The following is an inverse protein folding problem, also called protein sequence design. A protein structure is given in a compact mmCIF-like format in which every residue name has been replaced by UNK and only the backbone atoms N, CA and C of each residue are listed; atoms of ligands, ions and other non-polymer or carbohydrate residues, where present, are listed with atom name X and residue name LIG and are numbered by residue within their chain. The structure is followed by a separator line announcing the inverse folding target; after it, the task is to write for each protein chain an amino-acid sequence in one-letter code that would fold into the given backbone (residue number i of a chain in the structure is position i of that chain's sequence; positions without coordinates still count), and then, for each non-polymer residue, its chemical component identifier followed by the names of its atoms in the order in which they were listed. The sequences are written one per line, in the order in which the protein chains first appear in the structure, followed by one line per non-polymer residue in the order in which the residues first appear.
data_IF_718639869592
#
_entry.id   IF_718639869592
#
_cell.length_a   1.000
_cell.length_b   1.000
_cell.length_c   1.000
_cell.angle_alpha   90.00
_cell.angle_beta   90.00
_cell.angle_gamma   90.00
#
_symmetry.space_group_name_H-M   'P 1'
#
loop_
_entity.id
_entity.type
_entity.pdbx_description
1 polymer ?
#
# COMPACT_ATOMS: atom_id res chain seq x y z
N UNK A 1 30.54 -27.17 35.00
CA UNK A 1 30.01 -26.19 35.86
C UNK A 1 28.45 -26.08 34.72
N UNK A 2 27.27 -26.60 35.31
CA UNK A 2 26.22 -26.21 35.16
C UNK A 2 25.82 -25.03 35.95
N UNK A 3 25.87 -23.65 35.04
CA UNK A 3 25.46 -22.55 34.97
C UNK A 3 23.65 -22.69 35.58
N UNK A 4 23.40 -22.21 37.06
CA UNK A 4 22.31 -22.15 37.52
C UNK A 4 21.24 -21.06 36.94
N UNK A 5 21.01 -21.41 35.53
CA UNK A 5 19.50 -20.74 34.86
C UNK A 5 18.25 -21.42 35.57
N UNK A 6 18.13 -22.08 36.21
CA UNK A 6 17.25 -22.25 37.11
C UNK A 6 16.72 -21.16 38.12
N UNK A 7 17.58 -20.26 38.44
CA UNK A 7 17.52 -19.03 39.23
C UNK A 7 17.60 -17.98 39.02
N UNK A 8 17.56 -17.80 36.92
CA UNK A 8 17.23 -15.79 36.03
C UNK A 8 15.61 -15.58 35.96
N UNK A 9 15.39 -14.77 37.45
CA UNK A 9 14.20 -13.76 36.96
C UNK A 9 13.94 -12.85 36.25
N UNK A 10 13.67 -13.51 34.92
CA UNK A 10 13.59 -13.00 33.62
C UNK A 10 11.66 -11.69 34.44
N UNK A 11 12.23 -10.15 33.54
CA UNK A 11 11.21 -9.72 34.26
C UNK A 11 10.50 -9.03 33.18
N UNK A 12 10.67 -9.33 31.85
CA UNK A 12 9.94 -9.03 30.60
C UNK A 12 9.50 -10.36 30.04
N UNK A 13 8.41 -10.40 29.56
CA UNK A 13 7.95 -11.62 28.52
C UNK A 13 7.70 -10.59 27.41
N UNK A 14 7.80 -11.62 26.03
CA UNK A 14 7.12 -10.94 24.52
C UNK A 14 5.50 -11.42 24.84
N UNK A 15 5.00 -9.94 24.75
CA UNK A 15 3.42 -10.45 24.57
C UNK A 15 3.25 -9.99 22.73
N UNK A 16 4.03 -9.49 22.34
CA UNK A 16 3.31 -9.62 21.01
C UNK A 16 4.24 -9.48 19.70
N UNK A 17 4.06 -10.12 19.16
CA UNK A 17 5.69 -9.76 17.12
C UNK A 17 4.82 -8.92 16.59
N UNK A 18 5.80 -8.18 15.97
CA UNK A 18 4.73 -7.48 15.08
C UNK A 18 5.88 -7.85 13.75
N UNK A 19 5.18 -7.95 12.47
CA UNK A 19 5.72 -8.32 11.39
C UNK A 19 5.80 -6.95 10.58
N UNK A 20 7.50 -6.61 9.89
CA UNK A 20 7.33 -5.39 8.75
C UNK A 20 8.55 -5.85 8.16
N UNK A 21 9.19 -5.14 6.82
CA UNK A 21 10.06 -5.11 5.93
C UNK A 21 10.90 -4.09 6.19
N UNK A 22 12.17 -4.67 6.56
CA UNK A 22 13.02 -3.41 6.47
C UNK A 22 12.92 -2.55 5.30
N UNK A 23 13.24 -1.42 5.84
CA UNK A 23 13.55 -0.25 4.81
C UNK A 23 15.61 0.05 4.89
N UNK A 24 16.06 0.33 3.52
CA UNK A 24 17.29 0.13 3.77
C UNK A 24 18.11 1.02 4.35
N UNK A 25 17.72 1.90 4.79
CA UNK A 25 18.63 3.13 6.03
C UNK A 25 18.17 1.85 7.34
N UNK A 26 17.21 0.96 7.20
CA UNK A 26 16.98 0.43 8.45
C UNK A 26 18.17 -0.95 9.07
N UNK A 27 18.45 -1.06 7.32
CA UNK A 27 19.32 -2.44 7.29
C UNK A 27 20.71 -1.75 7.28
N UNK A 28 21.55 -0.57 6.52
CA UNK A 28 22.75 0.26 7.03
C UNK A 28 22.84 0.38 8.46
N UNK A 29 21.88 1.10 9.07
CA UNK A 29 21.79 1.73 10.33
C UNK A 29 21.86 -0.16 11.46
N UNK A 30 21.85 -0.63 11.05
CA UNK A 30 21.96 -2.01 11.85
C UNK A 30 23.37 -2.18 11.40
N UNK A 31 23.43 -2.97 10.11
CA UNK A 31 24.53 -3.38 9.82
C UNK A 31 26.26 -2.88 10.27
N UNK A 32 26.92 -3.54 10.66
CA UNK A 32 28.18 -3.42 10.93
C UNK A 32 29.30 -3.35 9.94
N UNK A 33 29.05 -4.07 8.87
CA UNK A 33 29.59 -3.89 7.51
C UNK A 33 29.01 -4.07 6.47
N UNK A 34 29.60 -3.40 5.19
CA UNK A 34 28.76 -3.36 3.99
C UNK A 34 30.30 -4.60 3.26
N UNK A 35 29.83 -5.74 2.85
CA UNK A 35 30.22 -6.95 2.31
C UNK A 35 30.45 -6.43 0.62
N UNK A 36 31.63 -6.36 0.45
CA UNK A 36 32.26 -6.19 -1.06
C UNK A 36 32.66 -7.20 -1.69
N UNK A 37 33.35 -7.81 -0.90
CA UNK A 37 34.56 -8.90 -1.41
C UNK A 37 33.99 -10.08 -1.65
N UNK A 38 33.95 -10.47 -2.62
CA UNK A 38 33.39 -12.47 -2.66
C UNK A 38 34.31 -13.57 -3.03
N UNK A 39 35.85 -12.92 -1.97
CA UNK A 39 36.63 -13.73 -1.83
C UNK A 39 36.05 -14.18 -0.29
N UNK A 40 36.54 -15.18 0.22
CA UNK A 40 35.82 -15.35 1.64
C UNK A 40 37.16 -15.59 3.21
N UNK A 41 37.74 -16.05 2.05
CA UNK A 41 39.94 -16.13 2.77
C UNK A 41 40.74 -16.25 1.27
N UNK A 42 42.08 -15.17 1.78
CA UNK A 42 42.93 -15.12 0.87
C UNK A 42 44.02 -16.09 0.89
N UNK A 43 44.69 -16.26 0.28
CA UNK A 43 46.09 -17.33 0.10
C UNK A 43 46.38 -17.67 1.30
N UNK A 44 46.56 -16.89 2.71
CA UNK A 44 47.19 -17.07 3.70
C UNK A 44 46.12 -17.97 4.62
N UNK A 45 44.72 -18.08 4.10
CA UNK A 45 43.85 -18.58 4.86
C UNK A 45 42.87 -17.78 5.91
N UNK A 46 43.42 -16.75 5.54
CA UNK A 46 42.64 -15.65 6.64
C UNK A 46 41.77 -15.23 5.81
N UNK A 47 40.50 -14.49 6.75
CA UNK A 47 39.07 -13.83 6.40
C UNK A 47 39.88 -12.49 5.78
N UNK A 48 38.73 -12.36 4.52
CA UNK A 48 39.18 -11.08 3.88
C UNK A 48 38.45 -10.31 4.12
N UNK A 49 38.92 -8.98 4.31
CA UNK A 49 38.32 -7.61 4.84
C UNK A 49 37.40 -7.54 3.74
N UNK A 50 36.13 -7.07 4.27
CA UNK A 50 34.74 -6.75 3.77
C UNK A 50 34.37 -8.16 2.72
N UNK A 51 34.82 -8.97 3.21
CA UNK A 51 34.09 -10.42 3.37
C UNK A 51 33.24 -11.18 3.35
N UNK A 52 32.63 -12.64 3.47
CA UNK A 52 31.39 -13.12 3.81
C UNK A 52 31.92 -13.46 5.29
N UNK A 53 33.51 -13.50 5.99
CA UNK A 53 33.58 -14.23 6.80
C UNK A 53 34.04 -12.38 7.69
N UNK A 54 34.30 -11.42 7.19
CA UNK A 54 34.63 -10.64 8.08
C UNK A 54 34.70 -10.49 9.54
N UNK A 55 35.84 -10.07 10.22
CA UNK A 55 35.59 -10.34 11.59
C UNK A 55 34.84 -9.62 12.57
N UNK A 56 33.90 -8.47 11.71
CA UNK A 56 33.12 -7.86 12.40
C UNK A 56 32.12 -7.99 12.39
N UNK A 57 31.54 -9.37 11.32
CA UNK A 57 30.39 -9.99 11.83
C UNK A 57 30.77 -11.32 12.59
N UNK A 58 31.51 -11.44 13.96
CA UNK A 58 31.94 -12.30 15.06
C UNK A 58 32.68 -13.19 14.30
N UNK A 59 33.55 -13.87 15.28
CA UNK A 59 34.44 -14.88 15.18
C UNK A 59 33.87 -16.41 14.75
N UNK A 60 34.62 -16.90 14.19
CA UNK A 60 33.77 -18.16 13.01
C UNK A 60 34.45 -19.12 14.38
N UNK A 61 35.57 -19.32 14.80
CA UNK A 61 36.25 -19.99 15.58
C UNK A 61 37.08 -19.26 16.84
N UNK A 62 37.47 -20.19 17.80
CA UNK A 62 37.96 -19.88 19.28
C UNK A 62 39.16 -19.31 18.59
N UNK A 63 39.85 -19.49 17.74
CA UNK A 63 41.49 -19.29 17.55
C UNK A 63 41.37 -17.72 17.22
N UNK A 64 40.57 -16.96 16.64
CA UNK A 64 40.08 -15.37 15.88
C UNK A 64 40.14 -14.38 17.05
N UNK A 65 40.28 -15.36 18.56
CA UNK A 65 40.13 -13.91 19.62
C UNK A 65 39.06 -13.26 19.50
N UNK A 66 38.67 -12.21 20.19
CA UNK A 66 37.10 -11.15 20.47
C UNK A 66 37.11 -10.91 19.53
N UNK A 67 35.89 -10.49 19.01
CA UNK A 67 34.86 -10.34 18.31
C UNK A 67 35.27 -7.93 18.25
N UNK A 68 35.80 -7.75 16.96
CA UNK A 68 35.49 -6.09 17.26
C UNK A 68 34.50 -5.06 17.47
N UNK A 69 33.69 -5.77 17.12
CA UNK A 69 31.79 -5.15 17.41
C UNK A 69 31.42 -5.41 18.76
N UNK A 70 31.28 -6.33 19.35
CA UNK A 70 31.09 -6.39 20.81
C UNK A 70 31.97 -6.71 21.84
N UNK A 71 33.51 -7.08 21.20
CA UNK A 71 34.31 -7.58 22.55
C UNK A 71 34.25 -9.05 22.97
N UNK A 72 33.50 -9.14 22.48
CA UNK A 72 32.92 -10.71 23.31
C UNK A 72 34.26 -11.84 22.30
N UNK A 73 34.41 -13.14 22.96
CA UNK A 73 35.13 -14.23 22.58
C UNK A 73 34.21 -15.32 21.69
N UNK A 74 34.37 -16.05 20.58
CA UNK A 74 33.66 -17.12 19.77
C UNK A 74 32.08 -17.71 21.22
N UNK A 75 32.53 -17.75 22.15
CA UNK A 75 31.33 -18.63 22.57
C UNK A 75 30.20 -17.79 23.30
N UNK A 76 30.51 -16.08 23.57
CA UNK A 76 29.70 -15.54 23.72
C UNK A 76 29.03 -14.46 22.81
N UNK A 77 29.74 -14.36 21.62
CA UNK A 77 29.81 -13.26 20.44
C UNK A 77 28.12 -14.09 19.71
N UNK A 78 27.04 -12.66 19.74
CA UNK A 78 25.97 -13.18 19.82
C UNK A 78 25.60 -13.15 17.77
N UNK A 79 26.89 -12.74 17.54
CA UNK A 79 26.97 -12.18 16.01
C UNK A 79 26.59 -11.22 15.00
N UNK A 80 26.62 -10.22 14.40
CA UNK A 80 26.49 -9.39 13.76
C UNK A 80 26.19 -9.05 12.65
N UNK A 81 25.04 -8.53 11.92
CA UNK A 81 24.31 -8.48 10.71
C UNK A 81 25.40 -7.41 9.83
N UNK A 82 25.96 -8.15 8.68
CA UNK A 82 26.10 -7.31 7.39
C UNK A 82 25.11 -7.15 6.56
N UNK A 83 25.40 -6.19 5.35
CA UNK A 83 24.56 -5.52 4.22
C UNK A 83 25.32 -5.84 2.80
N UNK A 84 24.70 -6.74 1.83
CA UNK A 84 25.32 -6.10 0.69
C UNK A 84 24.59 -5.22 -0.11
N UNK A 85 25.69 -3.90 -0.60
CA UNK A 85 24.26 -3.35 -1.65
C UNK A 85 24.37 -3.71 -2.69
N UNK A 86 22.67 -3.65 -3.30
CA UNK A 86 22.60 -3.96 -4.55
C UNK A 86 23.03 -2.66 -5.82
N UNK A 87 23.69 -2.81 -6.81
CA UNK A 87 23.48 -1.89 -7.68
C UNK A 87 22.75 -1.51 -8.23
N UNK A 88 20.80 -2.33 -8.54
CA UNK A 88 19.84 -2.05 -8.92
C UNK A 88 18.90 -2.58 -7.66
N UNK A 89 17.78 -2.07 -7.66
CA UNK A 89 17.09 -2.09 -7.34
C UNK A 89 16.19 -3.56 -7.65
N UNK A 90 16.40 -5.03 -6.93
CA UNK A 90 15.49 -5.87 -7.28
C UNK A 90 14.51 -6.29 -6.71
N UNK A 91 13.48 -6.81 -7.24
CA UNK A 91 12.53 -7.27 -6.67
C UNK A 91 12.57 -8.66 -5.06
N UNK A 92 11.91 -8.51 -4.03
CA UNK A 92 11.62 -9.44 -3.13
C UNK A 92 10.84 -10.23 -3.70
N UNK A 93 11.25 -12.15 -4.28
CA UNK A 93 10.35 -12.66 -4.36
C UNK A 93 9.36 -13.23 -3.90
N UNK A 94 9.60 -13.16 -2.12
CA UNK A 94 7.91 -13.36 -1.71
C UNK A 94 6.86 -12.26 -1.70
N UNK A 95 7.31 -11.16 -2.05
CA UNK A 95 6.04 -10.08 -2.48
C UNK A 95 5.88 -9.74 -3.86
N UNK A 96 6.46 -10.52 -4.89
CA UNK A 96 6.28 -10.42 -6.15
C UNK A 96 5.01 -10.70 -6.48
N UNK A 97 4.30 -11.64 -6.23
CA UNK A 97 2.72 -11.72 -6.42
C UNK A 97 1.76 -10.57 -6.07
N UNK A 98 2.44 -10.17 -4.91
CA UNK A 98 1.32 -9.11 -3.94
C UNK A 98 1.87 -7.13 -5.32
N UNK A 99 2.77 -7.46 -5.69
CA UNK A 99 3.73 -6.17 -6.44
C UNK A 99 2.56 -6.84 -8.04
N UNK A 100 3.02 -7.61 -8.47
CA UNK A 100 2.13 -7.85 -9.59
C UNK A 100 0.39 -7.65 -9.62
N UNK A 101 -0.11 -7.89 -8.37
CA UNK A 101 -1.57 -7.55 -8.23
C UNK A 101 -1.64 -5.56 -8.43
N UNK A 102 -0.41 -5.26 -7.48
CA UNK A 102 -0.73 -3.37 -7.52
C UNK A 102 -0.54 -2.92 -8.89
N UNK A 103 0.42 -3.70 -10.02
CA UNK A 103 0.54 -3.88 -11.22
C UNK A 103 -0.55 -3.68 -11.86
N UNK A 104 -1.06 -4.40 -12.04
CA UNK A 104 -2.44 -4.96 -12.41
C UNK A 104 -4.06 -3.52 -12.55
N UNK A 105 -3.93 -3.46 -10.85
CA UNK A 105 -4.65 -2.55 -10.98
C UNK A 105 -4.68 -0.93 -11.19
N UNK A 106 -3.23 -0.45 -11.01
CA UNK A 106 -3.06 0.42 -11.49
C UNK A 106 -3.00 0.65 -12.50
N UNK A 107 -3.44 2.69 -13.55
CA UNK A 107 -3.25 2.55 -14.27
C UNK A 107 -1.96 3.11 -14.41
N UNK A 108 -1.29 2.99 -16.20
CA UNK A 108 0.06 3.27 -16.49
C UNK A 108 -0.06 4.52 -16.67
N UNK A 109 -1.60 5.79 -16.94
CA UNK A 109 -1.42 6.75 -17.72
C UNK A 109 -1.91 7.93 -16.65
N UNK A 110 -2.80 7.61 -15.90
CA UNK A 110 -2.55 8.69 -14.59
C UNK A 110 -2.13 8.03 -13.09
N UNK A 111 -1.35 6.67 -13.62
CA UNK A 111 -0.83 6.26 -12.05
C UNK A 111 -1.75 6.16 -10.74
N UNK A 112 -2.95 6.40 -10.60
CA UNK A 112 -3.96 5.80 -9.53
C UNK A 112 -4.74 4.64 -9.72
N UNK A 113 -5.28 4.13 -9.18
CA UNK A 113 -5.89 2.42 -9.51
C UNK A 113 -6.85 3.34 -10.79
N UNK A 114 -7.30 1.78 -11.34
CA UNK A 114 -8.04 2.00 -12.81
C UNK A 114 -9.78 2.09 -11.92
N UNK A 115 -10.15 2.18 -11.09
CA UNK A 115 -11.28 2.47 -10.21
C UNK A 115 -11.42 4.25 -10.23
N UNK A 116 -13.06 4.64 -10.23
CA UNK A 116 -12.99 6.08 -9.84
C UNK A 116 -12.73 6.18 -8.09
N UNK A 117 -11.90 7.88 -8.18
CA UNK A 117 -11.17 7.98 -6.91
C UNK A 117 -12.43 7.96 -5.88
N UNK A 118 -13.37 7.98 -6.50
CA UNK A 118 -14.96 8.04 -5.27
C UNK A 118 -14.67 6.01 -4.62
N UNK A 119 -15.10 5.71 -5.66
CA UNK A 119 -15.13 4.06 -5.35
C UNK A 119 -13.59 3.78 -4.76
N UNK A 120 -12.38 4.15 -4.73
CA UNK A 120 -11.53 4.01 -4.16
C UNK A 120 -11.72 4.58 -2.78
N UNK A 121 -12.27 5.25 -2.64
CA UNK A 121 -12.17 6.29 -0.70
C UNK A 121 -13.32 5.05 -0.51
N UNK A 122 -14.42 4.68 -0.81
CA UNK A 122 -15.00 3.69 -0.31
C UNK A 122 -14.51 2.71 0.25
N UNK A 123 -13.85 2.23 -0.75
CA UNK A 123 -13.13 0.75 -0.36
C UNK A 123 -11.84 1.09 0.92
N UNK A 124 -10.85 2.42 0.77
CA UNK A 124 -10.20 2.70 2.01
C UNK A 124 -10.92 3.04 3.14
N UNK A 125 -12.50 3.75 3.12
CA UNK A 125 -13.08 3.55 4.47
C UNK A 125 -13.42 2.06 5.13
N UNK A 126 -13.84 1.55 4.21
CA UNK A 126 -14.58 -0.13 4.91
C UNK A 126 -13.46 -0.91 5.19
N UNK A 127 -12.16 -0.56 4.55
CA UNK A 127 -10.87 -1.11 5.23
C UNK A 127 -10.61 -0.74 6.13
N UNK A 128 -10.19 0.66 6.67
CA UNK A 128 -10.62 1.80 7.51
C UNK A 128 -11.16 1.32 8.55
N UNK A 129 -12.78 0.85 8.70
CA UNK A 129 -13.51 0.58 9.28
C UNK A 129 -13.05 -0.90 10.34
N UNK A 130 -12.49 -1.98 9.11
CA UNK A 130 -12.15 -3.03 9.57
C UNK A 130 -11.08 -3.19 10.57
N UNK A 131 -10.01 -2.32 10.33
CA UNK A 131 -8.96 -1.97 11.06
C UNK A 131 -9.51 -1.53 12.64
N UNK A 132 -10.51 -0.67 12.19
CA UNK A 132 -11.22 -0.22 13.71
C UNK A 132 -11.94 -1.26 14.94
N UNK A 133 -12.18 -2.10 13.76
CA UNK A 133 -12.77 -3.21 14.49
C UNK A 133 -14.38 -3.36 14.17
N UNK A 134 -14.50 -1.96 13.40
CA UNK A 134 -16.56 -2.18 13.30
C UNK A 134 -16.89 -3.03 11.73
N UNK A 135 -16.83 -4.16 12.28
CA UNK A 135 -17.36 -5.15 10.97
C UNK A 135 -18.42 -4.84 10.34
N UNK A 136 -19.78 -5.22 11.26
CA UNK A 136 -20.92 -4.76 11.07
C UNK A 136 -21.26 -3.91 10.30
N UNK A 137 -20.25 -2.48 10.55
CA UNK A 137 -20.51 -1.47 10.05
C UNK A 137 -19.24 -1.54 8.69
N UNK A 138 -18.67 -2.08 8.18
CA UNK A 138 -17.80 -1.94 7.24
C UNK A 138 -18.73 -3.05 6.26
N UNK A 139 -19.53 -4.13 6.39
CA UNK A 139 -20.18 -4.77 5.84
C UNK A 139 -21.44 -3.94 5.06
N UNK A 140 -22.19 -3.17 5.99
CA UNK A 140 -23.42 -2.73 5.44
C UNK A 140 -23.02 -1.68 5.37
N UNK A 141 -21.59 -0.96 4.98
CA UNK A 141 -21.26 0.14 4.66
C UNK A 141 -21.66 0.66 3.21
N UNK A 142 -22.26 0.09 2.22
CA UNK A 142 -22.40 0.41 1.32
C UNK A 142 -24.13 0.74 1.06
N UNK A 143 -24.76 0.25 2.44
CA UNK A 143 -26.29 0.67 2.28
C UNK A 143 -26.10 2.65 3.37
N UNK A 144 -25.14 2.42 4.21
CA UNK A 144 -25.11 3.71 4.83
C UNK A 144 -24.56 5.11 3.47
N UNK A 145 -23.55 4.76 2.88
CA UNK A 145 -24.00 5.39 1.44
C UNK A 145 -25.17 5.70 0.75
N UNK A 146 -25.79 4.92 0.33
CA UNK A 146 -27.02 5.12 -0.28
C UNK A 146 -27.64 5.73 0.66
N UNK A 147 -27.78 5.85 1.98
CA UNK A 147 -28.40 6.42 2.90
C UNK A 147 -28.03 7.87 3.02
N UNK A 148 -26.88 7.97 3.02
CA UNK A 148 -26.10 9.19 2.95
C UNK A 148 -26.07 10.58 1.38
N UNK A 149 -26.77 9.54 0.12
CA UNK A 149 -26.76 10.25 -0.92
C UNK A 149 -28.39 11.13 -0.43
N UNK A 150 -29.01 9.46 -0.68
CA UNK A 150 -30.74 10.31 -0.26
C UNK A 150 -31.05 11.08 0.86
N UNK A 151 -30.52 11.24 1.82
CA UNK A 151 -30.35 12.24 3.06
C UNK A 151 -30.14 13.97 1.89
N UNK A 152 -28.96 13.48 1.47
CA UNK A 152 -28.58 15.08 1.12
C UNK A 152 -29.41 15.71 -0.34
N UNK A 153 -30.32 14.65 -0.84
CA UNK A 153 -30.98 14.95 -2.31
C UNK A 153 -32.24 15.51 -0.84
N UNK A 154 -32.70 14.75 -0.21
CA UNK A 154 -34.30 14.60 0.37
C UNK A 154 -33.45 16.18 0.89
N UNK A 155 -32.56 16.59 1.56
CA UNK A 155 -32.25 18.05 2.53
C UNK A 155 -32.38 19.01 1.71
N UNK A 156 -31.56 18.91 0.34
CA UNK A 156 -31.84 19.48 -0.58
C UNK A 156 -32.64 20.24 -1.35
N UNK A 157 -33.91 19.28 -1.81
CA UNK A 157 -35.33 19.40 -2.48
C UNK A 157 -35.97 20.22 -1.43
N UNK A 158 -36.03 19.55 -0.19
CA UNK A 158 -36.51 20.97 1.08
C UNK A 158 -36.35 22.45 1.25
N UNK A 159 -35.47 22.33 1.01
CA UNK A 159 -34.51 23.76 1.42
C UNK A 159 -34.85 24.65 -0.27
N UNK A 160 -35.22 24.27 -1.03
CA UNK A 160 -35.79 24.52 -2.81
C UNK A 160 -36.87 24.78 -1.93
N UNK A 161 -38.24 24.06 -1.51
CA UNK A 161 -39.27 24.01 -1.61
C UNK A 161 -39.70 25.21 -0.46
N UNK A 162 -38.75 25.55 0.31
CA UNK A 162 -38.90 26.60 1.77
C UNK A 162 -38.70 27.76 0.79
N UNK A 163 -37.51 27.82 -0.08
CA UNK A 163 -37.07 29.44 -1.10
C UNK A 163 -38.04 29.71 -1.55
N UNK A 164 -38.94 28.49 -2.17
CA UNK A 164 -40.08 28.33 -3.33
C UNK A 164 -40.97 29.35 -2.31
N UNK A 165 -41.67 29.04 -1.36
CA UNK A 165 -42.49 29.77 -0.36
C UNK A 165 -42.31 30.85 0.23
N UNK A 166 -41.45 30.99 0.39
CA UNK A 166 -40.60 32.87 0.77
C UNK A 166 -40.81 33.74 -0.57
N UNK A 167 -40.21 33.14 -1.70
CA UNK A 167 -40.89 33.97 -2.86
C UNK A 167 -42.24 33.91 -3.63
N UNK A 168 -43.07 33.21 -3.75
CA UNK A 168 -44.35 32.89 -4.39
C UNK A 168 -45.36 33.84 -3.43
N UNK A 169 -44.95 34.84 -2.65
CA UNK A 169 -45.92 36.07 -2.29
C UNK A 169 -45.58 36.78 -3.29
N UNK A 170 -44.63 36.80 -4.49
CA UNK A 170 -44.45 38.26 -4.83
C UNK A 170 -45.07 37.66 -7.00
N UNK A 171 -44.99 36.55 -7.26
CA UNK A 171 -45.11 35.96 -8.85
C UNK A 171 -46.34 34.65 -8.44
N UNK A 172 -47.42 34.88 -9.50
CA UNK A 172 -48.23 34.04 -9.65
C UNK A 172 -47.90 33.46 -10.93
N UNK A 173 -46.84 32.55 -11.11
CA UNK A 173 -46.38 31.69 -12.47
C UNK A 173 -45.91 30.14 -11.98
N UNK A 174 -46.65 28.98 -11.07
CA UNK A 174 -46.51 28.15 -10.53
C UNK A 174 -45.58 26.77 -11.13
N UNK A 175 -44.40 27.14 -11.71
CA UNK A 175 -43.54 26.45 -11.72
C UNK A 175 -42.78 26.19 -10.59
N UNK A 176 -42.62 24.83 -9.96
CA UNK A 176 -41.41 24.55 -9.33
C UNK A 176 -39.89 24.73 -9.21
N UNK A 177 -39.29 24.91 -8.63
CA UNK A 177 -38.10 25.35 -9.19
C UNK A 177 -37.08 23.34 -8.66
N UNK A 178 -36.94 22.87 -9.51
CA UNK A 178 -36.16 21.26 -9.19
C UNK A 178 -34.74 21.82 -9.67
N UNK A 179 -33.76 21.11 -8.76
CA UNK A 179 -32.57 21.25 -8.49
C UNK A 179 -32.20 20.24 -10.05
N UNK A 180 -31.19 21.61 -10.92
CA UNK A 180 -30.56 20.54 -12.20
C UNK A 180 -29.98 19.09 -11.41
N UNK A 181 -29.95 18.00 -12.55
CA UNK A 181 -29.27 17.04 -12.50
C UNK A 181 -27.54 16.91 -12.10
N UNK A 182 -27.22 18.11 -12.74
CA UNK A 182 -25.53 18.69 -12.39
C UNK A 182 -25.55 19.00 -11.25
N UNK A 183 -26.33 19.53 -10.58
CA UNK A 183 -26.16 20.20 -9.25
C UNK A 183 -26.19 19.39 -8.24
N UNK A 184 -27.57 18.69 -8.28
CA UNK A 184 -27.82 17.04 -7.56
C UNK A 184 -26.24 16.26 -7.63
N UNK A 185 -25.62 15.74 -8.81
CA UNK A 185 -24.98 15.12 -8.68
C UNK A 185 -23.18 15.51 -7.97
N UNK A 186 -23.29 17.19 -7.94
CA UNK A 186 -21.86 17.58 -7.47
C UNK A 186 -22.39 17.80 -6.00
N UNK A 187 -23.42 18.06 -5.32
CA UNK A 187 -24.06 17.91 -4.26
C UNK A 187 -23.29 16.99 -3.54
N UNK A 188 -24.41 15.80 -4.06
CA UNK A 188 -24.28 14.38 -3.36
C UNK A 188 -22.78 13.90 -3.51
N UNK A 189 -21.83 14.15 -4.36
CA UNK A 189 -20.66 13.76 -4.36
C UNK A 189 -20.08 14.31 -3.06
N UNK A 190 -20.07 15.69 -2.60
CA UNK A 190 -19.40 16.12 -1.59
C UNK A 190 -20.21 16.02 -0.15
N UNK A 191 -21.16 15.41 -0.32
CA UNK A 191 -21.84 14.82 0.90
C UNK A 191 -21.53 13.47 1.37
N UNK A 192 -20.88 13.05 -0.06
CA UNK A 192 -20.33 11.62 0.58
C UNK A 192 -18.89 11.89 0.77
N UNK A 193 -18.01 12.71 -0.22
CA UNK A 193 -17.17 12.77 0.26
C UNK A 193 -17.04 13.22 1.82
N UNK A 194 -18.08 13.70 2.54
CA UNK A 194 -17.49 14.96 4.28
C UNK A 194 -18.13 13.37 4.72
N UNK A 195 -19.11 12.61 4.22
CA UNK A 195 -19.31 11.12 5.25
C UNK A 195 -18.11 10.39 5.05
N UNK A 196 -17.47 10.04 4.07
CA UNK A 196 -16.11 9.23 4.14
C UNK A 196 -14.92 9.75 4.83
N UNK A 197 -14.50 11.30 4.91
CA UNK A 197 -13.62 11.57 5.38
C UNK A 197 -14.04 11.54 6.94
N UNK A 198 -15.34 11.43 7.47
CA UNK A 198 -15.35 11.67 9.21
C UNK A 198 -15.30 9.84 9.50
N UNK A 199 -15.50 8.84 8.68
CA UNK A 199 -14.87 7.25 8.76
C UNK A 199 -13.45 7.44 8.49
N UNK A 200 -12.73 7.73 7.92
CA UNK A 200 -11.36 7.83 7.54
C UNK A 200 -10.56 8.70 9.08
N UNK A 201 -11.45 8.84 9.64
CA UNK A 201 -10.85 9.64 10.51
C UNK A 201 -11.27 9.25 12.24
N UNK A 202 -11.63 8.26 12.33
CA UNK A 202 -12.15 7.68 13.26
C UNK A 202 -10.70 6.80 13.53
N UNK A 203 -10.30 6.86 14.94
CA UNK A 203 -9.21 6.46 15.67
C UNK A 203 -8.74 5.33 15.51
N UNK A 204 -7.94 4.75 15.25
CA UNK A 204 -7.65 2.87 15.55
C UNK A 204 -7.16 2.63 16.52
N UNK A 205 -7.91 1.81 17.17
CA UNK A 205 -7.66 1.10 18.62
C UNK A 205 -6.37 0.93 18.78
N UNK A 206 -5.35 1.73 20.24
CA UNK A 206 -4.04 1.51 20.14
C UNK A 206 -3.52 0.21 20.76
N UNK A 207 -3.02 -0.84 19.99
CA UNK A 207 -2.93 -1.91 20.13
C UNK A 207 -3.30 -3.13 19.18
N UNK A 208 -4.16 -2.02 18.06
CA UNK A 208 -4.30 -2.90 16.96
C UNK A 208 -5.70 -3.51 17.65
N UNK A 209 -6.48 -4.39 16.49
CA UNK A 209 -7.31 -5.54 16.64
C UNK A 209 -7.21 -6.67 16.64
N UNK A 210 -8.08 -7.34 17.69
CA UNK A 210 -7.07 -8.66 17.21
C UNK A 210 -8.46 -9.54 16.66
N UNK A 211 -8.19 -10.03 15.79
CA UNK A 211 -8.48 -10.11 14.34
C UNK A 211 -8.97 -12.02 14.47
N UNK A 212 -10.29 -12.10 14.86
CA UNK A 212 -11.24 -13.54 14.70
C UNK A 212 -11.02 -13.86 13.44
N UNK A 213 -11.48 -15.31 13.35
CA UNK A 213 -11.57 -16.21 11.76
C UNK A 213 -12.23 -15.34 11.02
N UNK A 214 -13.74 -14.96 11.29
CA UNK A 214 -14.33 -14.28 10.63
C UNK A 214 -14.38 -13.54 10.01
N UNK A 215 -13.69 -12.32 10.56
CA UNK A 215 -12.64 -10.75 10.35
C UNK A 215 -11.85 -11.43 9.20
N UNK A 216 -10.93 -12.27 9.62
CA UNK A 216 -9.53 -12.49 8.49
C UNK A 216 -10.19 -12.52 7.12
N UNK A 217 -11.48 -14.01 7.14
CA UNK A 217 -12.44 -13.82 6.24
C UNK A 217 -13.12 -12.74 5.62
N UNK A 218 -14.25 -11.57 6.29
CA UNK A 218 -14.08 -10.57 5.27
C UNK A 218 -13.42 -9.84 4.95
N UNK A 219 -12.28 -9.47 5.34
CA UNK A 219 -11.13 -9.03 4.77
C UNK A 219 -10.14 -9.33 3.64
N UNK A 220 -9.90 -10.74 3.37
CA UNK A 220 -10.14 -11.41 2.24
C UNK A 220 -11.11 -11.46 1.38
N UNK A 221 -12.29 -11.33 1.58
CA UNK A 221 -13.19 -11.50 0.77
C UNK A 221 -13.07 -9.66 0.14
N UNK A 222 -13.38 -8.68 0.77
CA UNK A 222 -13.45 -7.41 0.52
C UNK A 222 -11.87 -7.12 -0.15
N UNK A 223 -10.68 -7.62 0.65
CA UNK A 223 -9.76 -7.45 -0.92
C UNK A 223 -10.01 -8.50 -2.42
N UNK A 224 -10.81 -9.17 -2.20
CA UNK A 224 -10.76 -9.92 -3.52
C UNK A 224 -11.72 -9.07 -4.25
N UNK A 225 -12.86 -8.21 -3.71
CA UNK A 225 -13.71 -7.51 -4.48
C UNK A 225 -13.08 -6.22 -4.82
N UNK A 226 -11.78 -6.12 -4.65
CA UNK A 226 -11.43 -4.73 -4.63
C UNK A 226 -10.28 -4.86 -5.77
N UNK A 227 -9.82 -6.21 -5.71
CA UNK A 227 -8.61 -6.72 -6.81
C UNK A 227 -9.97 -6.87 -7.75
N UNK A 228 -10.77 -7.25 -7.85
CA UNK A 228 -11.44 -7.86 -9.14
C UNK A 228 -12.39 -6.45 -10.36
N UNK A 229 -12.33 -5.53 -8.70
CA UNK A 229 -13.41 -4.31 -9.34
C UNK A 229 -12.27 -3.52 -10.46
N UNK A 230 -10.79 -3.38 -9.75
CA UNK A 230 -10.04 -2.44 -10.67
C UNK A 230 -9.70 -3.40 -11.52
N UNK A 231 -9.23 -5.13 -11.96
CA UNK A 231 -8.97 -5.89 -13.00
C UNK A 231 -10.16 -6.06 -14.04
N UNK A 232 -11.36 -6.04 -13.69
CA UNK A 232 -12.42 -6.25 -14.55
C UNK A 232 -12.66 -4.79 -15.63
N UNK A 233 -12.02 -3.68 -15.04
CA UNK A 233 -12.26 -2.82 -15.96
C UNK A 233 -11.10 -2.57 -17.24
N UNK A 234 -12.12 -2.39 -18.46
CA UNK A 234 -11.49 -2.18 -19.67
C UNK A 234 -10.34 -0.88 -19.44
N UNK A 235 -11.78 0.22 -19.28
CA UNK A 235 -11.11 1.62 -19.28
C UNK A 235 -10.62 1.94 -17.69
N UNK A 236 -9.71 2.81 -17.78
CA UNK A 236 -9.72 3.75 -16.33
C UNK A 236 -10.66 4.40 -16.19
N UNK A 237 -11.30 4.33 -15.10
CA UNK A 237 -12.50 5.48 -14.48
C UNK A 237 -11.67 6.91 -14.06
N UNK A 238 -11.08 7.10 -14.41
CA UNK A 238 -10.58 8.53 -13.92
C UNK A 238 -10.04 9.17 -15.67
N UNK A 239 -9.17 8.60 -15.97
CA UNK A 239 -8.25 9.13 -17.27
C UNK A 239 -8.73 8.67 -18.69
N UNK A 240 -9.98 7.64 -18.70
CA UNK A 240 -10.61 6.56 -19.86
C UNK A 240 -9.25 6.05 -20.68
N UNK A 241 -8.36 6.22 -19.87
CA UNK A 241 -7.00 5.14 -20.70
C UNK A 241 -7.32 3.73 -20.35
N UNK A 242 -6.95 2.72 -21.58
CA UNK A 242 -6.71 1.33 -21.78
C UNK A 242 -4.91 1.12 -21.31
N UNK A 243 -4.92 0.64 -20.48
CA UNK A 243 -3.93 0.21 -19.92
C UNK A 243 -3.37 -1.63 -20.44
N UNK A 244 -2.02 -1.21 -20.92
CA UNK A 244 -1.06 -2.62 -21.18
C UNK A 244 -1.48 -3.43 -20.46
N UNK A 245 -1.53 -4.92 -20.70
CA UNK A 245 -1.53 -6.23 -19.83
C UNK A 245 -0.36 -6.36 -19.14
N UNK A 246 -0.04 -6.38 -17.74
CA UNK A 246 0.94 -7.09 -17.06
C UNK A 246 1.16 -8.78 -17.24
N UNK A 247 2.00 -9.15 -17.83
CA UNK A 247 2.43 -10.59 -18.05
C UNK A 247 4.13 -10.56 -16.91
N UNK A 248 4.46 -11.87 -16.41
CA UNK A 248 5.51 -12.16 -15.68
C UNK A 248 6.00 -13.88 -16.33
N UNK A 249 6.98 -14.02 -16.13
CA UNK A 249 8.04 -14.98 -16.02
C UNK A 249 8.15 -15.23 -14.43
N UNK A 250 7.91 -15.81 -13.86
CA UNK A 250 8.20 -16.27 -12.36
C UNK A 250 8.19 -15.36 -11.95
N UNK A 251 8.97 -15.23 -10.56
CA UNK A 251 9.09 -14.06 -9.68
C UNK A 251 10.23 -13.05 -10.34
N UNK A 252 10.77 -12.87 -11.12
CA UNK A 252 11.97 -12.17 -11.82
C UNK A 252 11.67 -11.33 -12.70
N UNK A 253 11.01 -11.57 -13.77
CA UNK A 253 10.78 -10.94 -15.17
C UNK A 253 9.07 -10.44 -15.17
N UNK A 254 9.17 -9.30 -15.51
CA UNK A 254 7.45 -8.35 -15.53
C UNK A 254 7.54 -7.90 -16.99
N UNK A 255 6.80 -8.61 -18.21
CA UNK A 255 6.72 -7.85 -19.24
C UNK A 255 5.31 -6.78 -19.78
N UNK A 256 5.42 -5.50 -20.16
CA UNK A 256 4.52 -4.72 -20.62
C UNK A 256 4.09 -5.41 -21.87
N UNK A 257 2.47 -5.94 -21.72
CA UNK A 257 2.03 -6.20 -23.55
C UNK A 257 2.22 -5.01 -24.30
N UNK A 258 2.16 -5.23 -25.42
CA UNK A 258 1.39 -4.39 -26.88
C UNK A 258 0.10 -3.69 -26.65
N UNK A 259 -0.86 -2.59 -26.42
CA UNK A 259 -2.23 -2.77 -26.50
C UNK A 259 -2.85 -3.04 -27.92
N UNK A 260 -3.83 -3.64 -27.91
CA UNK A 260 -4.76 -4.52 -28.88
C UNK A 260 -4.90 -3.30 -29.99
N UNK A 261 -4.82 -3.54 -30.86
CA UNK A 261 -5.39 -2.29 -32.00
C UNK A 261 -6.59 -1.59 -31.59
N UNK A 262 -7.70 -1.95 -31.01
CA UNK A 262 -8.90 -1.33 -30.78
C UNK A 262 -8.35 -0.66 -29.57
N UNK A 263 -7.81 -0.78 -28.38
CA UNK A 263 -7.74 -0.18 -27.30
C UNK A 263 -6.41 1.42 -27.89
N UNK A 264 -5.70 0.59 -28.92
CA UNK A 264 -4.87 1.92 -28.95
C UNK A 264 -4.98 2.62 -29.50
N UNK A 265 -6.19 2.67 -30.79
CA UNK A 265 -6.94 3.26 -31.37
C UNK A 265 -7.98 4.33 -30.53
N UNK A 266 -8.35 3.70 -29.26
CA UNK A 266 -9.13 4.21 -28.39
C UNK A 266 -8.27 5.73 -27.80
N UNK A 267 -7.49 4.92 -27.28
CA UNK A 267 -6.24 5.93 -26.68
C UNK A 267 -5.65 6.92 -27.47
N UNK A 268 -5.32 7.03 -28.46
CA UNK A 268 -5.00 7.79 -29.83
C UNK A 268 -5.67 8.90 -30.01
N UNK A 269 -7.48 8.40 -30.39
CA UNK A 269 -8.87 9.30 -30.33
C UNK A 269 -8.63 10.31 -29.27
N UNK A 270 -8.44 9.77 -28.00
CA UNK A 270 -8.15 10.64 -26.32
C UNK A 270 -6.99 11.30 -26.00
N UNK A 271 -5.76 11.27 -27.11
CA UNK A 271 -4.93 11.85 -27.04
C UNK A 271 -3.91 11.44 -25.96
N UNK A 272 -4.16 10.09 -25.24
CA UNK A 272 -3.73 9.43 -24.67
C UNK A 272 -2.49 8.40 -24.95
N UNK A 273 -1.13 9.00 -23.96
CA UNK A 273 0.02 8.31 -24.38
C UNK A 273 0.33 7.55 -23.39
N UNK A 274 0.80 6.05 -23.25
CA UNK A 274 1.43 5.77 -22.20
C UNK A 274 2.64 5.57 -22.42
N UNK A 275 3.38 5.69 -21.80
CA UNK A 275 5.00 5.49 -21.62
C UNK A 275 5.27 3.97 -21.49
N UNK A 276 6.21 3.15 -22.62
CA UNK A 276 6.73 2.00 -22.15
C UNK A 276 7.23 2.01 -20.61
N UNK A 277 6.81 0.91 -19.69
CA UNK A 277 7.75 0.75 -18.87
C UNK A 277 9.51 0.66 -18.75
N UNK A 278 10.37 0.90 -19.90
CA UNK A 278 11.74 0.74 -20.27
C UNK A 278 12.11 2.79 -20.49
N UNK A 279 11.35 3.96 -20.80
CA UNK A 279 11.79 4.54 -21.23
C UNK A 279 11.32 5.64 -20.20
N UNK A 280 12.28 5.88 -19.28
CA UNK A 280 12.32 7.09 -19.17
C UNK A 280 13.68 7.51 -17.97
N UNK A 281 14.70 7.73 -18.81
CA UNK A 281 15.56 8.70 -18.56
C UNK A 281 15.59 10.02 -18.27
N UNK A 282 14.34 10.09 -17.53
CA UNK A 282 14.13 11.64 -16.95
C UNK A 282 14.90 11.94 -15.50
N UNK A 283 16.31 12.55 -16.19
CA UNK A 283 17.04 13.68 -15.82
C UNK A 283 16.92 14.46 -14.48
N UNK A 284 16.80 13.50 -13.27
CA UNK A 284 16.46 13.85 -11.98
C UNK A 284 18.28 15.12 -11.94
N UNK A 285 18.14 16.15 -12.40
CA UNK A 285 18.67 17.44 -11.62
C UNK A 285 19.18 17.29 -10.44
N UNK A 286 20.08 16.11 -10.17
CA UNK A 286 20.88 16.53 -8.44
C UNK A 286 20.95 18.20 -8.46
N UNK A 287 19.81 18.86 -7.44
CA UNK A 287 20.27 20.13 -7.26
C UNK A 287 21.02 19.83 -5.86
N UNK A 288 22.45 20.09 -6.81
CA UNK A 288 23.84 20.72 -5.66
C UNK A 288 23.49 20.98 -4.65
#
# INVERSE_FOLDING_TARGET
MASNLDVALIRRSVENITFGIYTDDEVRSRSVVEVTTPAAYDYLGTACPRGLYDPYLGPIHEREGSCPTCGNTYFHCPGHAGHVELCVPVYQPLSFSRLLDFLRMKCLNCHDFRMPRQKAKIYAAKFHLLDCGMIKRALEFDAEIFCAKRESIEGSQRLVDLYDKETATVSADGKKNKISKKEEETLTTGAVDKFLNRVLNTPIPKGGVNWTSHERATFRELKKEFQAYCTRLLRCGNCGASSPKIRHEASNKIFQQSLNPKNAAWNESNNIKIDPACYSEKKKKRKK
#
